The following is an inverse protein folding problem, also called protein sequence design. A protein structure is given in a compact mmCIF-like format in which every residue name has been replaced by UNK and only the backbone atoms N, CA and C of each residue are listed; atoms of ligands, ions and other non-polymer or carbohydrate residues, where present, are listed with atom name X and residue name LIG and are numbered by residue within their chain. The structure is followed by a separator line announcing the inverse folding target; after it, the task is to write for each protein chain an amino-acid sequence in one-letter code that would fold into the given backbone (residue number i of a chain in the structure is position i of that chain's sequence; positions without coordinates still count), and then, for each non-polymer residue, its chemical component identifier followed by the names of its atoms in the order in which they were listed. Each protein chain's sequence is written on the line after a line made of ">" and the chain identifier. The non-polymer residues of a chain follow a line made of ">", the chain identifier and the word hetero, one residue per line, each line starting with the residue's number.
data_IF_167419130180
#
_entry.id   IF_167419130180
#
_cell.length_a   1.000
_cell.length_b   1.000
_cell.length_c   1.000
_cell.angle_alpha   90.00
_cell.angle_beta   90.00
_cell.angle_gamma   90.00
#
_symmetry.space_group_name_H-M   'P 1'
#
loop_
_entity.id
_entity.type
_entity.pdbx_description
1 polymer ?
#
# COMPACT_ATOMS: atom_id res chain seq x y z
N UNK A 1 17.78 32.10 1.89
CA UNK A 1 18.66 31.63 2.78
C UNK A 1 17.86 30.08 2.85
N UNK A 2 18.59 29.06 2.25
CA UNK A 2 18.27 27.59 1.93
C UNK A 2 18.57 26.96 3.72
N UNK A 3 17.26 26.25 4.04
CA UNK A 3 17.34 25.72 5.24
C UNK A 3 18.30 24.29 4.60
N UNK A 4 19.30 24.37 5.36
CA UNK A 4 20.03 22.30 5.29
C UNK A 4 19.27 21.80 6.11
N UNK A 5 18.51 21.77 7.19
CA UNK A 5 18.20 20.94 8.17
C UNK A 5 16.26 20.72 8.36
N UNK A 6 15.80 20.23 8.60
CA UNK A 6 14.16 20.19 8.82
C UNK A 6 14.15 20.76 10.07
N UNK A 7 13.21 21.95 9.98
CA UNK A 7 12.71 22.59 11.49
C UNK A 7 11.98 21.23 12.32
N UNK A 8 11.40 20.46 11.69
CA UNK A 8 10.42 19.50 12.44
C UNK A 8 10.94 18.13 12.92
N UNK A 9 12.08 17.81 12.17
CA UNK A 9 13.05 16.57 13.00
C UNK A 9 13.83 16.48 12.39
N UNK A 10 14.98 17.80 12.18
CA UNK A 10 16.45 18.05 12.39
C UNK A 10 16.65 17.23 11.29
N UNK A 11 16.31 16.50 10.20
CA UNK A 11 16.58 15.52 9.10
C UNK A 11 16.96 16.47 8.21
N UNK A 12 18.57 16.25 7.29
CA UNK A 12 19.10 16.79 6.38
C UNK A 12 18.00 16.92 5.26
N UNK A 13 17.62 18.14 4.99
CA UNK A 13 16.83 18.57 3.49
C UNK A 13 17.51 18.26 2.17
N UNK A 14 16.77 17.32 1.68
CA UNK A 14 17.32 17.57 0.24
C UNK A 14 17.10 19.00 -0.49
N UNK A 15 17.63 19.26 -1.59
CA UNK A 15 17.67 20.41 -2.11
C UNK A 15 16.03 21.13 -2.65
N UNK A 16 15.85 21.90 -2.98
CA UNK A 16 14.48 22.58 -3.64
C UNK A 16 14.22 21.50 -4.78
N UNK A 17 12.88 21.61 -4.98
CA UNK A 17 12.29 20.66 -6.24
C UNK A 17 12.25 21.85 -7.38
N UNK A 18 13.27 21.19 -8.56
CA UNK A 18 13.10 22.56 -9.44
C UNK A 18 11.78 23.03 -10.39
N UNK A 19 10.76 22.31 -10.17
CA UNK A 19 9.64 23.01 -10.94
C UNK A 19 8.52 23.71 -9.81
N UNK A 20 8.91 23.88 -8.96
CA UNK A 20 8.59 24.89 -7.57
C UNK A 20 8.71 25.61 -6.74
N UNK A 21 10.34 25.46 -6.94
CA UNK A 21 11.34 25.95 -5.95
C UNK A 21 11.01 25.85 -4.58
N UNK A 22 10.27 24.51 -4.33
CA UNK A 22 9.71 24.33 -2.73
C UNK A 22 10.45 22.92 -1.85
N UNK A 23 11.40 23.34 -0.92
CA UNK A 23 12.05 22.45 -0.06
C UNK A 23 11.18 21.54 0.68
N UNK A 24 10.93 20.15 1.03
CA UNK A 24 10.51 19.82 1.30
C UNK A 24 11.30 18.50 1.99
N UNK A 25 10.84 18.32 3.67
CA UNK A 25 11.60 17.26 4.32
C UNK A 25 10.99 16.05 3.57
N UNK A 26 11.88 14.78 3.19
CA UNK A 26 11.53 13.41 2.71
C UNK A 26 11.57 12.53 4.20
N UNK A 27 11.56 12.70 5.50
CA UNK A 27 11.24 11.84 6.44
C UNK A 27 9.85 12.22 7.46
N UNK A 28 8.92 13.58 7.49
CA UNK A 28 8.41 14.20 7.62
C UNK A 28 7.69 14.64 7.22
N UNK A 29 7.83 15.20 5.88
CA UNK A 29 6.55 15.69 4.89
C UNK A 29 6.42 17.31 5.07
N UNK A 30 7.69 17.88 5.50
CA UNK A 30 7.65 19.19 6.42
C UNK A 30 7.78 19.81 4.56
N UNK A 31 7.40 21.10 4.25
CA UNK A 31 7.92 22.21 3.85
C UNK A 31 7.99 23.72 3.86
N UNK A 32 8.66 24.31 2.95
CA UNK A 32 9.23 25.85 3.33
C UNK A 32 8.07 26.46 2.91
N UNK A 33 7.20 26.40 2.05
CA UNK A 33 6.08 26.82 1.06
C UNK A 33 4.97 26.51 2.00
N UNK A 34 4.16 27.13 1.95
CA UNK A 34 2.47 26.90 2.34
C UNK A 34 2.13 25.92 0.79
N UNK A 35 0.73 25.17 0.94
CA UNK A 35 0.31 24.11 -0.39
C UNK A 35 -0.38 25.32 -1.33
N UNK A 36 -0.15 26.31 -0.97
CA UNK A 36 -1.14 27.84 -1.76
C UNK A 36 -0.25 28.20 -2.97
N UNK A 37 1.00 28.46 -3.00
CA UNK A 37 2.02 29.61 -3.37
C UNK A 37 2.12 29.74 -4.93
N UNK A 38 0.73 28.47 -5.36
CA UNK A 38 1.01 27.99 -6.77
C UNK A 38 -0.30 28.23 -6.88
N UNK A 39 -0.65 29.66 -7.80
CA UNK A 39 -2.18 30.01 -8.10
C UNK A 39 -2.82 29.24 -8.71
N UNK A 40 -2.76 27.60 -8.29
CA UNK A 40 -3.48 26.43 -8.52
C UNK A 40 -4.63 26.73 -7.62
N UNK A 41 -6.04 27.15 -7.89
CA UNK A 41 -7.49 26.87 -6.68
C UNK A 41 -6.92 25.63 -5.63
N UNK A 42 -7.02 25.99 -4.75
CA UNK A 42 -7.09 24.84 -3.83
C UNK A 42 -7.63 23.61 -4.32
N UNK A 43 -7.29 22.42 -4.59
CA UNK A 43 -7.85 21.45 -4.77
C UNK A 43 -9.44 21.77 -3.75
N UNK A 44 -10.73 21.59 -3.64
CA UNK A 44 -11.79 21.65 -3.02
C UNK A 44 -11.32 20.58 -2.24
N UNK A 45 -11.09 21.06 -1.26
CA UNK A 45 -11.13 20.31 0.04
C UNK A 45 -12.64 19.55 0.16
N UNK A 46 -12.25 17.95 -0.18
CA UNK A 46 -13.28 16.88 0.13
C UNK A 46 -13.02 17.03 1.58
N UNK A 47 -14.30 17.71 2.54
CA UNK A 47 -14.83 17.92 3.39
C UNK A 47 -14.92 16.28 3.80
N UNK A 48 -14.43 15.41 4.83
CA UNK A 48 -15.20 14.38 5.14
C UNK A 48 -16.50 14.90 5.45
N UNK A 49 -17.23 14.25 5.07
CA UNK A 49 -18.78 14.23 4.81
C UNK A 49 -19.11 13.58 6.07
N UNK A 50 -18.76 14.00 7.20
CA UNK A 50 -18.95 13.41 8.88
C UNK A 50 -20.30 12.85 8.57
N UNK A 51 -21.46 13.57 8.20
CA UNK A 51 -23.01 13.08 7.83
C UNK A 51 -23.44 11.09 7.58
N UNK A 52 -22.57 10.66 6.99
CA UNK A 52 -22.47 8.98 6.98
C UNK A 52 -22.68 8.44 7.71
N UNK A 53 -24.24 7.87 8.67
CA UNK A 53 -24.32 7.31 9.03
C UNK A 53 -23.61 5.82 9.29
N UNK A 54 -23.44 4.92 9.92
CA UNK A 54 -22.52 3.37 10.18
C UNK A 54 -23.70 2.92 9.44
N UNK A 55 -24.77 2.91 9.40
CA UNK A 55 -25.85 2.01 8.55
C UNK A 55 -25.49 2.67 7.05
N UNK A 56 -25.13 3.40 6.88
CA UNK A 56 -25.36 3.76 5.37
C UNK A 56 -24.09 3.51 4.53
N UNK A 57 -23.14 3.00 5.76
CA UNK A 57 -21.86 3.13 4.83
C UNK A 57 -21.97 1.03 4.76
N UNK A 58 -22.28 0.77 6.09
CA UNK A 58 -22.82 -0.81 5.56
C UNK A 58 -23.61 -0.93 4.19
N UNK A 59 -24.87 -0.36 4.47
CA UNK A 59 -25.71 -0.33 2.50
C UNK A 59 -24.90 -0.20 1.60
N UNK A 60 -23.91 0.63 1.55
CA UNK A 60 -23.16 1.47 0.70
C UNK A 60 -22.03 0.39 0.21
N UNK A 61 -21.57 -0.81 1.16
CA UNK A 61 -20.66 -1.76 1.51
C UNK A 61 -21.44 -2.79 0.44
N UNK A 62 -22.59 -3.03 0.87
CA UNK A 62 -23.41 -4.51 0.67
C UNK A 62 -23.68 -4.16 -1.19
N UNK A 63 -24.35 -2.56 -1.01
CA UNK A 63 -24.41 -2.61 -2.65
C UNK A 63 -22.88 -3.11 -3.29
N UNK A 64 -22.07 -2.60 -3.14
CA UNK A 64 -21.16 -2.40 -3.87
C UNK A 64 -20.62 -4.37 -4.38
N UNK A 65 -20.38 -5.27 -3.06
CA UNK A 65 -20.41 -6.46 -2.85
C UNK A 65 -21.69 -6.91 -3.91
N UNK A 66 -22.46 -6.85 -3.82
CA UNK A 66 -23.41 -7.45 -4.94
C UNK A 66 -22.89 -7.10 -6.52
N UNK A 67 -23.14 -5.46 -6.97
CA UNK A 67 -21.94 -4.89 -8.26
C UNK A 67 -21.29 -6.06 -8.46
N UNK A 68 -20.45 -6.12 -7.50
CA UNK A 68 -18.94 -6.81 -8.11
C UNK A 68 -19.09 -7.73 -8.12
N UNK A 69 -20.41 -8.84 -7.43
CA UNK A 69 -20.57 -10.28 -8.04
C UNK A 69 -21.34 -10.28 -9.54
N UNK A 70 -22.17 -9.22 -10.23
CA UNK A 70 -22.43 -8.83 -11.43
C UNK A 70 -21.68 -8.45 -12.33
N UNK A 71 -20.63 -8.26 -12.02
CA UNK A 71 -20.24 -7.33 -13.56
C UNK A 71 -19.05 -8.60 -13.23
N UNK A 72 -18.38 -9.09 -12.40
CA UNK A 72 -17.27 -10.24 -12.28
C UNK A 72 -17.55 -11.55 -13.34
N UNK A 73 -17.15 -11.64 -14.48
CA UNK A 73 -16.71 -12.38 -15.43
C UNK A 73 -16.44 -13.27 -14.94
N UNK A 74 -16.54 -14.86 -14.28
CA UNK A 74 -15.88 -15.61 -13.40
C UNK A 74 -14.37 -15.96 -14.23
N UNK A 75 -13.57 -15.27 -13.71
CA UNK A 75 -12.11 -16.16 -14.47
C UNK A 75 -12.22 -17.63 -13.68
N UNK A 76 -12.66 -18.38 -14.97
CA UNK A 76 -12.45 -19.65 -15.03
C UNK A 76 -10.99 -19.85 -14.42
N UNK A 77 -10.79 -19.90 -13.06
CA UNK A 77 -9.85 -21.02 -12.51
C UNK A 77 -9.78 -22.16 -13.71
N UNK A 78 -8.54 -21.94 -14.34
CA UNK A 78 -8.23 -23.11 -15.21
C UNK A 78 -7.74 -24.17 -13.91
N UNK A 79 -8.53 -25.17 -13.47
CA UNK A 79 -8.33 -26.31 -12.95
C UNK A 79 -7.22 -27.05 -13.77
N UNK A 80 -5.83 -26.49 -13.20
CA UNK A 80 -4.49 -27.40 -13.26
C UNK A 80 -4.68 -28.63 -12.67
N UNK A 81 -5.72 -29.39 -14.01
CA UNK A 81 -5.72 -30.78 -13.76
C UNK A 81 -4.09 -31.33 -12.47
N UNK A 82 -4.26 -31.49 -11.37
CA UNK A 82 -3.33 -32.85 -10.62
C UNK A 82 -4.59 -33.09 -10.13
N UNK A 83 -4.32 -34.79 -10.50
CA UNK A 83 -5.33 -35.64 -10.08
C UNK A 83 -5.01 -35.71 -8.57
N UNK A 84 -5.84 -36.68 -8.07
CA UNK A 84 -5.90 -36.95 -6.26
C UNK A 84 -4.64 -37.83 -6.09
N UNK A 85 -3.63 -37.56 -5.88
CA UNK A 85 -2.39 -38.16 -4.95
C UNK A 85 -2.40 -37.39 -3.50
N UNK A 86 -2.57 -38.47 -3.15
CA UNK A 86 -2.33 -38.62 -1.21
C UNK A 86 -1.95 -37.85 0.00
N UNK A 87 -2.36 -37.98 1.23
CA UNK A 87 -1.69 -37.10 2.23
C UNK A 87 -0.70 -37.40 3.05
N UNK A 88 0.55 -37.73 1.83
CA UNK A 88 1.96 -38.25 2.79
C UNK A 88 3.11 -37.31 2.04
N UNK A 89 2.71 -36.35 1.31
CA UNK A 89 3.31 -34.95 1.21
C UNK A 89 4.32 -34.20 1.50
N UNK A 90 4.22 -34.29 3.09
CA UNK A 90 4.52 -33.56 4.13
C UNK A 90 6.24 -33.55 4.07
N UNK A 91 6.79 -33.93 3.51
CA UNK A 91 8.76 -34.43 3.98
C UNK A 91 9.29 -32.58 3.84
N UNK A 92 9.00 -32.30 4.76
CA UNK A 92 9.35 -31.14 5.48
C UNK A 92 10.96 -31.01 5.03
N UNK A 93 11.62 -29.80 4.58
CA UNK A 93 12.87 -29.31 4.02
C UNK A 93 13.66 -29.56 4.95
N UNK A 94 13.88 -29.69 6.09
CA UNK A 94 14.42 -29.07 7.37
C UNK A 94 15.09 -31.20 7.33
N UNK A 95 14.02 -31.84 7.21
CA UNK A 95 14.85 -33.34 7.20
C UNK A 95 15.74 -33.82 6.27
N UNK A 96 15.51 -33.26 5.22
CA UNK A 96 16.55 -33.43 3.88
C UNK A 96 18.40 -33.11 4.66
N UNK A 97 17.48 -32.02 5.24
CA UNK A 97 19.36 -30.93 5.64
C UNK A 97 19.71 -32.44 6.96
N UNK A 98 19.06 -32.68 7.62
CA UNK A 98 19.46 -33.53 8.61
C UNK A 98 19.84 -35.03 8.14
N UNK A 99 19.62 -35.53 7.39
CA UNK A 99 20.25 -36.47 6.40
C UNK A 99 21.37 -36.31 5.78
N UNK A 100 21.87 -35.16 4.92
CA UNK A 100 22.98 -34.84 4.21
C UNK A 100 24.21 -34.87 5.50
N UNK A 101 23.41 -34.29 6.19
CA UNK A 101 25.03 -34.82 7.45
C UNK A 101 25.53 -35.57 8.04
N UNK A 102 24.96 -36.78 7.50
CA UNK A 102 24.86 -38.42 8.45
C UNK A 102 25.80 -39.67 7.45
N UNK A 103 26.18 -38.60 6.30
CA UNK A 103 26.65 -39.58 4.78
C UNK A 103 27.83 -39.20 4.74
N UNK A 104 28.96 -38.32 5.70
CA UNK A 104 30.48 -38.76 5.69
C UNK A 104 31.17 -39.79 6.76
N UNK A 105 30.39 -40.72 6.49
CA UNK A 105 31.87 -41.58 7.25
C UNK A 105 32.12 -43.14 6.15
#
# INVERSE_FOLDING_TARGET
>A
MTLESCPKCSHKLAPPLKSSGRQICMKCGWSDRPRGASGAKPPTKVQPREDISQMEIKKILAEATEKAKQNMKPRRLQETDEGPLTPDSARSPLEDLLRRDRSTD
#
